data_IF_852411695961
#
_entry.id   IF_852411695961
#
_cell.length_a   1.000
_cell.length_b   1.000
_cell.length_c   1.000
_cell.angle_alpha   90.00
_cell.angle_beta   90.00
_cell.angle_gamma   90.00
#
_symmetry.space_group_name_H-M   'P 1'
#
loop_
_entity.id
_entity.type
_entity.pdbx_description
1 polymer ?
#
# COMPACT_ATOMS: atom_id res chain seq x y z
N UNK A 1 11.19 -24.35 36.80
CA UNK A 1 10.40 -23.95 36.23
C UNK A 1 9.73 -22.31 35.84
N UNK A 2 10.73 -21.92 34.77
CA UNK A 2 10.27 -19.72 34.74
C UNK A 2 9.34 -20.11 33.99
N UNK A 3 8.31 -19.59 34.99
CA UNK A 3 7.08 -18.98 34.49
C UNK A 3 7.24 -17.59 33.61
N UNK A 4 7.25 -17.80 32.52
CA UNK A 4 7.13 -16.41 31.51
C UNK A 4 5.84 -15.78 31.66
N UNK A 5 5.88 -14.78 32.50
CA UNK A 5 4.73 -13.76 32.14
C UNK A 5 4.78 -13.19 30.97
N UNK A 6 4.20 -13.64 29.79
CA UNK A 6 3.56 -12.81 28.97
C UNK A 6 3.04 -11.34 29.20
N UNK A 7 3.79 -10.51 29.31
CA UNK A 7 3.29 -8.73 29.44
C UNK A 7 2.38 -8.81 28.47
N UNK A 8 0.98 -8.80 28.36
CA UNK A 8 0.06 -7.75 27.88
C UNK A 8 0.47 -6.54 27.96
N UNK A 9 1.12 -5.92 27.09
CA UNK A 9 1.27 -4.70 26.54
C UNK A 9 0.49 -4.94 25.12
N UNK A 10 -0.68 -3.88 25.25
CA UNK A 10 -1.07 -3.40 24.29
C UNK A 10 -0.38 -3.08 23.43
N UNK A 11 -0.19 -3.61 22.01
CA UNK A 11 1.21 -3.20 21.34
C UNK A 11 -0.04 -2.06 20.20
N UNK A 12 0.76 -0.74 20.83
CA UNK A 12 -0.26 0.43 20.81
C UNK A 12 0.13 0.45 18.64
N UNK A 13 -0.72 0.51 18.02
CA UNK A 13 0.05 0.90 16.15
C UNK A 13 -0.48 2.06 16.33
N UNK A 14 1.04 2.97 15.84
CA UNK A 14 0.57 4.04 15.59
C UNK A 14 -0.03 4.50 14.71
N UNK A 15 -0.75 5.59 14.58
CA UNK A 15 -2.28 6.51 14.02
C UNK A 15 -1.57 6.36 12.87
N UNK A 16 -0.02 6.96 12.46
CA UNK A 16 0.28 6.92 11.47
C UNK A 16 0.37 5.43 10.21
N UNK A 17 0.56 4.42 10.65
CA UNK A 17 0.50 3.45 10.28
C UNK A 17 -0.80 2.83 9.39
N UNK A 18 -1.91 3.24 10.51
CA UNK A 18 -3.35 3.01 10.92
C UNK A 18 -3.89 3.76 9.90
N UNK A 19 -3.32 5.08 9.53
CA UNK A 19 -3.40 6.00 8.02
C UNK A 19 -2.96 5.72 6.60
N UNK A 20 -1.99 4.92 6.88
CA UNK A 20 -1.09 5.12 5.71
C UNK A 20 -2.01 3.35 5.12
N UNK A 21 -2.24 2.75 5.79
CA UNK A 21 -2.65 0.93 5.47
C UNK A 21 -4.60 1.66 4.74
N UNK A 22 -5.28 2.94 5.50
CA UNK A 22 -6.19 3.33 4.69
C UNK A 22 -6.00 3.50 3.39
N UNK A 23 -5.02 4.98 3.15
CA UNK A 23 -4.71 4.79 2.11
C UNK A 23 -4.47 4.12 1.07
N UNK A 24 -3.65 3.27 1.15
CA UNK A 24 -3.14 1.98 0.50
C UNK A 24 -4.80 1.21 -0.03
N UNK A 25 -5.33 0.94 0.89
CA UNK A 25 -6.55 -0.34 0.47
C UNK A 25 -6.91 -0.18 -0.19
N UNK A 26 -6.92 0.64 -1.44
CA UNK A 26 -7.72 0.59 -2.88
C UNK A 26 -6.95 -0.17 -4.00
N UNK A 27 -7.62 -1.21 -4.42
CA UNK A 27 -6.91 -1.87 -5.07
C UNK A 27 -6.20 -1.39 -5.92
N UNK A 28 -5.94 -0.41 -6.81
CA UNK A 28 -5.57 0.09 -7.89
C UNK A 28 -4.35 0.78 -6.96
N UNK A 29 -4.35 1.09 -6.36
CA UNK A 29 -3.24 1.86 -5.34
C UNK A 29 -2.28 0.93 -5.11
N UNK A 30 -2.52 -0.78 -4.51
CA UNK A 30 -1.87 -1.59 -4.03
C UNK A 30 -1.24 -2.44 -5.58
N UNK A 31 -1.70 -2.33 -6.49
CA UNK A 31 -1.39 -2.29 -7.67
C UNK A 31 -0.52 -1.30 -8.42
N UNK A 32 -0.58 -0.24 -8.77
CA UNK A 32 0.49 0.61 -8.57
C UNK A 32 1.23 0.44 -7.90
N UNK A 33 1.55 -0.06 -6.57
CA UNK A 33 2.56 0.09 -5.68
C UNK A 33 3.55 -1.05 -6.19
N UNK A 34 3.13 -2.26 -6.00
CA UNK A 34 3.31 -3.61 -6.67
C UNK A 34 3.91 -3.63 -8.13
N UNK A 35 3.57 -2.64 -9.18
CA UNK A 35 4.20 -2.42 -10.31
C UNK A 35 5.58 -1.34 -10.26
N UNK A 36 5.63 -0.54 -9.25
CA UNK A 36 6.89 0.16 -8.94
C UNK A 36 7.68 -0.59 -8.39
N UNK A 37 7.48 -1.40 -7.40
CA UNK A 37 8.26 -2.44 -7.00
C UNK A 37 9.25 -3.15 -7.90
N UNK A 38 8.40 -3.89 -8.84
CA UNK A 38 8.77 -4.79 -9.91
C UNK A 38 9.55 -3.52 -10.97
N UNK A 39 9.55 -2.82 -11.17
CA UNK A 39 10.15 -2.29 -12.46
C UNK A 39 10.59 -1.08 -11.82
N UNK A 40 10.63 -0.37 -10.69
CA UNK A 40 11.42 0.37 -9.90
C UNK A 40 10.79 2.01 -10.28
N UNK A 41 10.91 2.39 -11.76
CA UNK A 41 9.92 3.35 -12.20
C UNK A 41 9.11 3.08 -13.20
N UNK A 42 8.50 3.38 -13.65
CA UNK A 42 7.23 3.47 -14.26
C UNK A 42 6.58 5.04 -14.61
N UNK A 43 5.70 5.68 -16.15
CA UNK A 43 5.45 6.29 -16.26
C UNK A 43 3.85 6.15 -16.02
N UNK A 44 2.70 7.11 -16.20
CA UNK A 44 1.49 7.27 -16.06
C UNK A 44 0.87 5.65 -17.17
N UNK A 45 1.37 6.14 -18.71
CA UNK A 45 0.99 5.51 -19.66
C UNK A 45 1.61 4.03 -19.72
N UNK A 46 2.61 3.74 -19.31
CA UNK A 46 3.36 2.07 -18.47
C UNK A 46 2.30 1.97 -17.33
N UNK A 47 2.01 2.60 -16.43
CA UNK A 47 0.90 2.03 -15.81
C UNK A 47 -0.20 1.71 -16.10
N UNK A 48 -0.79 2.23 -16.70
CA UNK A 48 -2.15 2.06 -17.81
C UNK A 48 -2.73 1.18 -18.45
N UNK A 49 -1.18 0.73 -19.13
CA UNK A 49 -0.95 -0.29 -19.92
C UNK A 49 -0.81 -1.72 -18.87
N UNK A 50 -0.09 -1.36 -18.32
CA UNK A 50 0.28 -2.59 -17.11
C UNK A 50 -1.07 -3.14 -15.97
N UNK A 51 -1.52 -2.12 -15.62
CA UNK A 51 -3.09 -2.14 -14.92
C UNK A 51 -4.16 -2.45 -15.80
N UNK A 52 -4.49 -2.60 -17.01
CA UNK A 52 -5.48 -2.83 -18.08
C UNK A 52 -6.84 -1.82 -17.49
N UNK A 53 -6.40 -0.83 -16.82
CA UNK A 53 -7.60 0.04 -16.43
C UNK A 53 -7.63 1.49 -17.17
N UNK A 54 -8.30 3.07 -17.00
CA UNK A 54 -8.32 3.82 -17.90
C UNK A 54 -7.07 5.03 -17.12
N UNK A 55 -6.64 5.76 -18.09
CA UNK A 55 -5.22 6.66 -17.65
C UNK A 55 -6.19 7.27 -16.56
N UNK A 56 -6.92 7.98 -16.65
CA UNK A 56 -7.98 9.07 -15.61
C UNK A 56 -8.28 8.07 -14.08
N UNK A 57 -8.55 6.53 -14.09
CA UNK A 57 -8.08 6.32 -12.61
C UNK A 57 -6.76 6.29 -12.18
N UNK A 58 -5.75 5.72 -13.11
CA UNK A 58 -4.22 5.91 -12.56
C UNK A 58 -3.99 7.21 -12.15
N UNK A 59 -4.41 7.86 -12.74
CA UNK A 59 -4.00 9.08 -12.76
C UNK A 59 -4.84 10.07 -11.35
N UNK A 60 -6.07 9.36 -11.32
CA UNK A 60 -7.22 10.02 -9.76
C UNK A 60 -6.02 9.13 -8.66
N UNK A 61 -5.89 8.17 -8.48
CA UNK A 61 -4.97 7.38 -7.80
C UNK A 61 -3.87 7.73 -6.83
N UNK A 62 -2.68 8.70 -8.07
CA UNK A 62 -1.68 9.10 -8.41
C UNK A 62 -1.82 11.06 -7.94
N UNK A 63 -2.73 11.19 -7.76
CA UNK A 63 -3.07 12.65 -7.34
C UNK A 63 -3.20 12.90 -6.09
#
# INVERSE_FOLDING_TARGET
MTTMQVSNEMYKIPEADIELLKIMAHPVRLQIVKELERHKICNVTQLTELLDVPQSTVSQHLS
#
